data_IF_342976523781
#
_entry.id   IF_342976523781
#
_cell.length_a   1.000
_cell.length_b   1.000
_cell.length_c   1.000
_cell.angle_alpha   90.00
_cell.angle_beta   90.00
_cell.angle_gamma   90.00
#
_symmetry.space_group_name_H-M   'P 1'
#
loop_
_entity.id
_entity.type
_entity.pdbx_description
1 polymer ?
#
# COMPACT_ATOMS: atom_id res chain seq x y z
N UNK A 1 20.75 -28.69 -54.51
CA UNK A 1 21.38 -27.96 -52.67
C UNK A 1 21.12 -26.41 -52.78
N UNK A 2 19.28 -26.37 -52.22
CA UNK A 2 18.90 -25.46 -51.69
C UNK A 2 19.06 -25.15 -50.36
N UNK A 3 20.28 -23.77 -50.38
CA UNK A 3 20.28 -23.05 -48.48
C UNK A 3 18.92 -22.91 -48.17
N UNK A 4 18.64 -23.59 -46.65
CA UNK A 4 17.36 -23.22 -45.77
C UNK A 4 18.07 -22.24 -45.01
N UNK A 5 17.95 -20.94 -45.33
CA UNK A 5 18.44 -19.49 -44.83
C UNK A 5 17.66 -19.21 -43.42
N UNK A 6 18.02 -20.20 -42.32
CA UNK A 6 17.48 -19.87 -41.22
C UNK A 6 17.68 -18.41 -40.90
N UNK A 7 16.60 -17.16 -41.02
CA UNK A 7 16.37 -15.99 -40.34
C UNK A 7 16.07 -16.05 -38.91
N UNK A 8 17.37 -15.87 -38.01
CA UNK A 8 17.14 -15.69 -36.81
C UNK A 8 16.42 -14.36 -36.33
N UNK A 9 15.35 -14.63 -35.98
CA UNK A 9 14.48 -13.29 -35.42
C UNK A 9 15.60 -12.96 -34.17
N UNK A 10 16.47 -11.90 -34.35
CA UNK A 10 17.13 -11.39 -33.66
C UNK A 10 16.01 -10.87 -32.49
N UNK A 11 15.93 -11.84 -30.89
CA UNK A 11 14.47 -10.90 -30.14
C UNK A 11 15.66 -9.58 -29.69
N UNK A 12 15.17 -8.64 -30.25
CA UNK A 12 15.46 -7.18 -29.47
C UNK A 12 15.20 -7.06 -28.71
N UNK A 13 15.47 -6.88 -27.65
CA UNK A 13 15.50 -6.15 -26.17
C UNK A 13 14.57 -4.79 -26.88
N UNK A 14 13.66 -4.82 -25.99
CA UNK A 14 12.76 -3.69 -26.32
C UNK A 14 12.24 -3.16 -24.63
N UNK A 15 11.71 -1.65 -24.99
CA UNK A 15 11.14 -1.84 -23.62
C UNK A 15 9.75 -2.57 -23.21
N UNK A 16 9.38 -2.73 -21.87
CA UNK A 16 8.57 -3.47 -21.70
C UNK A 16 7.60 -2.01 -20.30
N UNK A 17 6.41 -2.59 -20.47
CA UNK A 17 5.59 -1.76 -19.41
C UNK A 17 4.34 -2.73 -18.92
N UNK A 18 4.27 -3.20 -17.78
CA UNK A 18 2.82 -4.17 -17.62
C UNK A 18 2.21 -3.47 -16.65
N UNK A 19 0.76 -3.65 -17.19
CA UNK A 19 -0.37 -2.61 -16.59
C UNK A 19 -0.45 -3.54 -15.37
N UNK A 20 -1.18 -2.52 -14.47
CA UNK A 20 -1.75 -3.51 -12.90
C UNK A 20 -3.27 -4.35 -13.44
N UNK A 21 -3.97 -3.24 -14.18
CA UNK A 21 -5.48 -3.46 -14.34
C UNK A 21 -5.63 -5.08 -14.72
N UNK A 22 -4.84 -5.58 -15.74
CA UNK A 22 -4.93 -6.47 -16.55
C UNK A 22 -3.91 -7.47 -16.67
N UNK A 23 -2.93 -7.33 -16.17
CA UNK A 23 -1.40 -7.57 -16.54
C UNK A 23 -0.48 -7.71 -17.44
N UNK A 24 -1.62 -7.21 -18.69
CA UNK A 24 -0.76 -6.97 -19.56
C UNK A 24 0.47 -6.35 -19.96
N UNK A 25 1.06 -6.76 -20.51
CA UNK A 25 2.66 -6.49 -21.04
C UNK A 25 2.79 -6.27 -22.33
N UNK A 26 3.09 -4.54 -22.15
CA UNK A 26 3.31 -3.83 -23.80
C UNK A 26 4.91 -4.12 -23.85
N UNK A 27 5.21 -4.16 -25.00
CA UNK A 27 6.52 -3.72 -25.42
C UNK A 27 6.92 -3.05 -26.90
N UNK A 28 7.85 -2.20 -26.53
CA UNK A 28 8.27 -1.19 -27.50
C UNK A 28 8.67 -0.63 -27.29
N UNK A 29 9.49 1.11 -27.89
CA UNK A 29 9.76 2.06 -27.07
C UNK A 29 9.13 2.78 -26.19
N UNK A 30 9.48 3.53 -25.60
CA UNK A 30 9.17 4.66 -24.78
C UNK A 30 9.50 6.16 -25.30
N UNK A 31 7.89 6.56 -25.94
CA UNK A 31 8.25 7.66 -26.76
C UNK A 31 7.92 9.00 -25.66
N UNK A 32 7.53 8.87 -24.34
CA UNK A 32 7.16 9.51 -23.67
C UNK A 32 7.36 8.96 -22.04
N UNK A 33 8.33 9.74 -20.94
CA UNK A 33 7.73 9.46 -19.09
C UNK A 33 7.66 10.50 -18.66
N UNK A 34 6.50 10.71 -17.97
CA UNK A 34 6.38 11.93 -17.24
C UNK A 34 5.51 11.48 -15.68
N UNK A 35 5.24 12.59 -15.41
CA UNK A 35 4.72 12.50 -13.86
C UNK A 35 3.07 12.04 -13.98
N UNK A 36 2.90 11.47 -15.24
CA UNK A 36 1.02 11.69 -15.59
C UNK A 36 1.34 9.80 -15.55
N UNK A 37 2.30 9.90 -16.90
CA UNK A 37 2.22 8.55 -17.97
C UNK A 37 2.93 7.92 -18.18
N UNK A 38 3.59 6.79 -19.11
CA UNK A 38 4.74 6.49 -19.76
C UNK A 38 3.68 5.94 -21.14
N UNK A 39 4.06 6.38 -21.98
CA UNK A 39 3.56 6.34 -23.52
C UNK A 39 4.94 5.18 -24.52
N UNK A 40 4.19 4.04 -24.66
CA UNK A 40 5.24 3.31 -25.42
C UNK A 40 4.27 2.98 -27.14
N UNK A 41 5.29 2.94 -27.81
CA UNK A 41 5.57 3.00 -29.13
C UNK A 41 5.76 1.56 -29.54
N UNK A 42 4.56 0.61 -29.81
CA UNK A 42 5.06 -0.04 -30.59
C UNK A 42 5.33 -0.94 -31.74
N UNK A 43 5.98 -1.99 -31.92
CA UNK A 43 6.77 -2.34 -33.66
C UNK A 43 5.77 -2.24 -34.72
N UNK A 44 3.84 -2.12 -34.88
CA UNK A 44 3.11 -1.63 -35.65
C UNK A 44 2.92 -0.16 -35.69
N UNK A 45 3.66 0.85 -34.56
CA UNK A 45 3.36 2.19 -35.11
C UNK A 45 2.39 2.95 -34.13
N UNK A 46 1.58 1.98 -33.50
CA UNK A 46 0.88 2.36 -32.01
C UNK A 46 1.47 2.81 -30.96
N UNK A 47 0.71 4.11 -30.86
CA UNK A 47 1.16 4.36 -29.18
C UNK A 47 -0.12 4.52 -28.52
N UNK A 48 0.36 3.52 -27.31
CA UNK A 48 -0.15 3.14 -25.99
C UNK A 48 0.32 4.12 -24.98
N UNK A 49 -0.80 4.98 -24.12
CA UNK A 49 -0.65 5.62 -22.98
C UNK A 49 -0.76 4.73 -21.73
N UNK A 50 -0.13 4.73 -20.69
CA UNK A 50 -0.08 3.94 -19.17
C UNK A 50 -0.43 5.12 -18.75
N UNK A 51 -1.09 5.40 -17.79
CA UNK A 51 -0.99 6.03 -16.66
C UNK A 51 0.06 5.73 -15.91
N UNK A 52 0.63 6.23 -15.07
CA UNK A 52 1.45 6.02 -13.68
C UNK A 52 0.95 5.00 -12.57
N UNK A 53 -0.50 5.69 -12.07
CA UNK A 53 -0.78 5.03 -11.52
C UNK A 53 -1.79 3.43 -11.90
N UNK A 54 -1.63 2.96 -12.91
CA UNK A 54 -1.74 1.75 -13.48
C UNK A 54 -0.62 1.02 -13.93
N UNK A 55 0.83 1.07 -13.21
CA UNK A 55 2.25 0.89 -13.75
C UNK A 55 1.95 -0.61 -12.82
N UNK A 56 2.45 -1.56 -13.13
CA UNK A 56 3.28 -2.71 -12.36
C UNK A 56 4.17 -2.94 -12.81
N UNK A 57 5.03 -3.09 -13.42
CA UNK A 57 6.37 -2.96 -13.94
C UNK A 57 6.94 -2.16 -14.97
N UNK A 58 7.89 -1.33 -14.87
CA UNK A 58 8.79 -0.87 -16.10
C UNK A 58 9.98 -1.75 -16.12
N UNK A 59 10.37 -2.00 -17.61
CA UNK A 59 11.69 -2.45 -17.68
C UNK A 59 11.99 -1.77 -18.90
N UNK A 60 13.10 -1.45 -18.91
CA UNK A 60 14.00 -0.79 -19.82
C UNK A 60 15.02 -1.60 -20.87
N UNK A 61 14.75 -1.90 -22.22
CA UNK A 61 16.05 -2.28 -22.45
C UNK A 61 17.51 -2.34 -22.32
N UNK A 62 18.36 -2.75 -22.51
CA UNK A 62 19.34 -3.02 -21.55
C UNK A 62 19.65 -3.18 -20.38
N UNK A 63 18.52 -3.48 -19.20
CA UNK A 63 18.60 -3.51 -17.72
C UNK A 63 19.37 -5.04 -17.49
N UNK A 64 20.53 -4.66 -17.15
CA UNK A 64 21.58 -5.60 -15.82
C UNK A 64 20.36 -6.41 -15.44
N UNK A 65 20.50 -7.55 -15.91
CA UNK A 65 19.53 -9.29 -15.42
C UNK A 65 19.46 -9.29 -13.97
N UNK A 66 20.29 -9.05 -13.20
CA UNK A 66 20.50 -8.82 -11.65
C UNK A 66 19.26 -7.40 -10.98
N UNK A 67 18.91 -6.59 -12.04
CA UNK A 67 17.74 -5.91 -11.89
C UNK A 67 16.54 -6.59 -11.88
N UNK A 68 16.02 -7.05 -12.41
CA UNK A 68 15.25 -8.73 -12.08
C UNK A 68 15.01 -9.35 -10.83
N UNK A 69 16.29 -9.78 -10.85
CA UNK A 69 16.06 -10.34 -8.92
C UNK A 69 16.46 -9.24 -7.95
N UNK A 70 16.71 -8.49 -8.03
CA UNK A 70 16.59 -7.34 -6.94
C UNK A 70 14.93 -7.04 -6.70
N UNK A 71 14.24 -6.75 -7.86
CA UNK A 71 12.76 -6.69 -8.04
C UNK A 71 12.74 -7.58 -7.35
N UNK A 72 12.43 -8.80 -7.84
CA UNK A 72 11.82 -10.79 -7.41
C UNK A 72 12.34 -10.56 -5.43
N UNK A 73 13.28 -10.08 -4.73
CA UNK A 73 14.03 -9.89 -3.52
C UNK A 73 12.74 -9.28 -3.00
N UNK A 74 12.60 -7.81 -3.21
CA UNK A 74 12.20 -6.37 -2.78
C UNK A 74 10.11 -6.87 -2.80
N UNK A 75 9.94 -7.78 -3.92
CA UNK A 75 8.47 -8.51 -4.28
C UNK A 75 8.22 -9.65 -2.76
N UNK A 76 9.53 -10.19 -2.81
CA UNK A 76 9.29 -11.00 -1.51
C UNK A 76 9.67 -10.83 0.48
N UNK A 77 9.67 -9.66 0.27
CA UNK A 77 10.26 -8.77 1.22
C UNK A 77 11.38 -9.32 1.86
N UNK A 78 12.16 -9.47 0.85
CA UNK A 78 13.77 -9.84 1.09
C UNK A 78 14.39 -8.19 0.89
N UNK A 79 14.25 -7.26 2.07
CA UNK A 79 14.63 -5.91 1.45
C UNK A 79 16.19 -5.69 2.00
N UNK A 80 17.22 -6.22 2.40
CA UNK A 80 18.02 -6.25 2.36
C UNK A 80 18.84 -7.07 1.26
N UNK A 81 18.44 -8.44 0.82
CA UNK A 81 18.99 -9.04 -0.31
C UNK A 81 18.49 -8.15 -1.55
N UNK A 82 16.99 -6.90 -1.98
CA UNK A 82 17.06 -6.44 -2.93
C UNK A 82 17.91 -5.11 -2.85
N UNK A 83 18.37 -4.60 -1.64
CA UNK A 83 19.29 -3.46 -1.59
C UNK A 83 20.68 -4.02 -1.95
N UNK A 84 21.25 -4.87 -1.82
CA UNK A 84 22.43 -5.43 -2.26
C UNK A 84 22.75 -5.76 -3.40
N UNK A 85 21.66 -6.26 -4.13
CA UNK A 85 21.71 -6.44 -6.09
C UNK A 85 21.67 -5.00 -6.26
N UNK A 86 20.65 -4.06 -5.52
CA UNK A 86 20.91 -2.77 -6.21
C UNK A 86 22.14 -2.28 -6.15
N UNK A 87 22.54 -1.82 -5.20
CA UNK A 87 24.85 -1.82 -5.06
C UNK A 87 25.38 -2.29 -5.73
N UNK A 88 25.10 -3.81 -6.33
CA UNK A 88 25.81 -4.11 -7.13
C UNK A 88 25.69 -3.91 -8.66
N UNK A 89 24.16 -3.71 -9.05
CA UNK A 89 23.72 -3.27 -10.31
C UNK A 89 24.12 -1.67 -10.66
N UNK A 90 24.12 -0.79 -9.20
CA UNK A 90 24.78 0.66 -9.34
C UNK A 90 25.80 0.33 -9.78
N UNK A 91 26.91 -0.16 -9.37
CA UNK A 91 28.31 -0.38 -8.93
C UNK A 91 29.11 -0.94 -10.41
N UNK A 92 28.13 -1.60 -11.16
CA UNK A 92 28.25 -2.45 -12.90
C UNK A 92 28.10 -1.72 -13.74
N UNK A 93 26.77 -0.42 -13.73
CA UNK A 93 26.22 -0.45 -14.28
C UNK A 93 27.12 1.31 -15.00
N UNK A 94 27.12 1.11 -16.59
CA UNK A 94 28.32 2.49 -17.20
C UNK A 94 27.35 3.62 -16.95
N UNK A 95 25.65 3.86 -16.52
CA UNK A 95 25.08 5.36 -16.73
C UNK A 95 24.87 5.68 -17.94
N UNK A 96 25.17 5.38 -18.94
CA UNK A 96 24.89 4.78 -20.58
C UNK A 96 23.31 5.74 -20.60
N UNK A 97 22.29 4.51 -20.00
CA UNK A 97 21.05 4.96 -20.17
C UNK A 97 20.52 5.66 -18.45
N UNK A 98 20.27 7.48 -18.86
CA UNK A 98 19.62 8.00 -17.85
C UNK A 98 18.59 7.41 -17.75
N UNK A 99 17.61 7.10 -18.17
CA UNK A 99 16.35 6.59 -17.36
C UNK A 99 16.79 5.36 -16.45
N UNK A 100 17.70 4.32 -16.94
CA UNK A 100 18.22 3.15 -16.11
C UNK A 100 18.96 3.56 -14.55
N UNK A 101 19.85 4.60 -14.74
CA UNK A 101 20.49 5.64 -13.79
C UNK A 101 19.33 6.19 -12.89
N UNK A 102 17.96 6.69 -13.42
CA UNK A 102 17.11 7.11 -12.19
C UNK A 102 16.47 6.26 -11.41
N UNK A 103 16.21 5.26 -12.45
CA UNK A 103 15.02 4.32 -12.13
C UNK A 103 15.90 3.32 -10.71
N UNK A 104 17.07 2.86 -11.20
CA UNK A 104 17.80 2.37 -10.26
C UNK A 104 18.15 3.61 -8.84
N UNK A 105 18.43 4.11 -8.94
CA UNK A 105 18.15 5.89 -7.87
C UNK A 105 16.76 5.24 -6.91
N UNK A 106 16.06 5.17 -7.79
CA UNK A 106 14.46 4.77 -7.67
C UNK A 106 14.05 3.85 -6.65
N UNK A 107 14.19 2.66 -7.30
CA UNK A 107 14.16 1.45 -6.46
C UNK A 107 15.18 1.04 -5.39
N UNK A 108 16.34 1.93 -4.94
CA UNK A 108 17.03 1.82 -4.32
C UNK A 108 16.61 2.72 -2.81
N UNK A 109 15.86 4.10 -3.64
CA UNK A 109 15.31 4.49 -2.65
C UNK A 109 13.64 4.33 -1.87
N UNK A 110 13.40 3.62 -2.73
CA UNK A 110 12.15 2.84 -2.19
C UNK A 110 12.37 1.76 -1.40
N UNK A 111 12.88 0.69 -1.73
CA UNK A 111 13.76 -0.29 -0.82
C UNK A 111 13.83 0.15 0.43
N UNK A 112 14.96 0.77 0.94
CA UNK A 112 15.41 2.21 2.03
C UNK A 112 14.18 2.52 2.44
N UNK A 113 13.14 2.88 1.93
CA UNK A 113 11.89 2.93 2.48
C UNK A 113 11.19 2.03 3.31
N UNK A 114 11.10 1.43 2.23
CA UNK A 114 10.06 0.05 2.57
C UNK A 114 10.81 -0.68 3.71
N UNK A 115 12.11 -0.55 4.12
CA UNK A 115 12.73 -0.95 5.53
C UNK A 115 12.81 0.04 6.66
N UNK A 116 12.79 1.59 6.58
CA UNK A 116 12.20 2.03 7.54
C UNK A 116 10.84 1.99 7.94
N UNK A 117 9.52 1.63 7.18
CA UNK A 117 8.22 1.20 8.09
C UNK A 117 8.09 -0.15 8.65
N UNK A 118 9.13 -0.80 8.83
CA UNK A 118 9.90 -1.66 9.46
C UNK A 118 10.21 -2.07 10.16
N UNK A 119 11.85 -1.15 10.07
CA UNK A 119 12.62 -0.40 11.31
C UNK A 119 12.99 0.93 11.15
N UNK A 120 12.08 1.97 12.26
CA UNK A 120 12.99 2.77 12.06
C UNK A 120 14.01 3.55 12.37
N UNK A 121 14.57 2.55 12.60
CA UNK A 121 16.15 3.71 12.86
C UNK A 121 16.80 3.62 11.46
N UNK A 122 16.15 3.38 10.16
CA UNK A 122 16.11 3.58 8.29
C UNK A 122 15.89 4.74 8.46
N UNK A 123 15.07 4.90 8.94
CA UNK A 123 13.67 6.18 8.59
C UNK A 123 14.86 7.63 8.21
N UNK A 124 15.49 8.25 8.59
CA UNK A 124 16.86 9.06 8.20
C UNK A 124 17.04 8.82 6.92
N UNK A 125 17.99 7.53 6.64
CA UNK A 125 18.43 7.21 4.96
C UNK A 125 17.63 7.17 4.16
N UNK A 126 16.40 6.39 4.92
CA UNK A 126 15.06 6.74 3.85
C UNK A 126 14.45 8.04 3.48
N UNK A 127 14.42 9.22 4.13
CA UNK A 127 14.14 10.64 4.40
C UNK A 127 14.97 11.02 3.14
N UNK A 128 16.48 10.88 3.18
CA UNK A 128 17.38 11.32 2.52
C UNK A 128 17.73 10.67 0.86
N UNK A 129 17.49 9.66 1.06
CA UNK A 129 17.09 9.10 -0.42
C UNK A 129 16.55 9.68 -1.34
N UNK A 130 14.86 9.68 -0.71
CA UNK A 130 13.35 9.80 -1.59
C UNK A 130 14.10 11.31 -1.28
N UNK A 131 14.35 11.88 -0.55
CA UNK A 131 14.38 13.83 -1.05
C UNK A 131 15.68 14.20 -2.40
N UNK A 132 16.52 13.07 -2.09
CA UNK A 132 17.72 13.50 -3.47
C UNK A 132 16.89 12.80 -4.94
N UNK A 133 16.22 11.60 -4.60
CA UNK A 133 15.69 11.37 -5.85
C UNK A 133 14.84 12.20 -6.79
N UNK A 134 13.62 12.94 -5.48
CA UNK A 134 12.80 14.09 -6.31
C UNK A 134 13.44 14.85 -6.43
N UNK A 135 14.77 15.20 -5.85
CA UNK A 135 15.38 17.05 -6.39
C UNK A 135 16.01 16.70 -7.52
N UNK A 136 16.30 15.55 -8.28
CA UNK A 136 17.19 15.68 -9.31
C UNK A 136 15.93 14.90 -10.47
N UNK A 137 14.70 14.33 -10.24
CA UNK A 137 14.18 13.85 -10.92
C UNK A 137 12.53 14.46 -10.98
N UNK A 138 12.52 15.62 -11.16
CA UNK A 138 10.92 16.31 -11.05
C UNK A 138 9.98 16.02 -11.92
N UNK A 139 9.91 15.64 -13.10
CA UNK A 139 9.23 15.20 -14.41
C UNK A 139 9.01 13.45 -14.50
N UNK A 140 9.92 12.74 -13.35
CA UNK A 140 10.07 11.58 -13.38
C UNK A 140 8.76 10.65 -13.45
N UNK A 141 8.48 9.61 -13.96
CA UNK A 141 7.12 8.98 -13.50
C UNK A 141 7.32 8.03 -12.42
N UNK A 142 8.22 8.30 -11.52
CA UNK A 142 8.42 7.53 -10.52
C UNK A 142 8.35 9.09 -8.95
N UNK A 143 7.79 9.72 -9.59
CA UNK A 143 8.12 10.85 -8.53
C UNK A 143 6.84 10.89 -7.77
N UNK A 144 5.74 10.87 -8.03
CA UNK A 144 4.22 10.41 -7.16
C UNK A 144 4.93 9.92 -6.38
N UNK A 145 4.96 8.25 -6.53
CA UNK A 145 5.51 6.90 -5.81
C UNK A 145 6.40 7.79 -5.04
N UNK A 146 7.95 8.14 -5.00
CA UNK A 146 8.56 8.59 -4.44
C UNK A 146 8.18 9.64 -3.58
N UNK A 147 7.48 10.70 -3.52
CA UNK A 147 6.72 11.36 -2.52
C UNK A 147 5.61 11.18 -1.59
N UNK A 148 5.23 10.08 -1.87
CA UNK A 148 4.25 9.48 -0.82
C UNK A 148 4.94 8.46 0.39
N UNK A 149 6.01 7.60 -0.47
CA UNK A 149 6.67 7.23 0.23
C UNK A 149 7.53 7.92 1.22
N UNK A 150 7.84 9.25 0.71
CA UNK A 150 9.16 10.43 1.39
C UNK A 150 7.61 10.66 2.72
N UNK A 151 6.41 11.11 2.12
CA UNK A 151 5.24 11.74 3.61
C UNK A 151 5.21 10.90 4.46
N UNK A 152 4.99 9.05 3.99
CA UNK A 152 5.06 8.09 5.18
C UNK A 152 6.12 8.04 5.82
N UNK A 153 7.19 8.25 5.24
CA UNK A 153 8.62 8.31 6.65
C UNK A 153 8.80 9.43 7.40
N UNK A 154 8.20 10.86 6.71
CA UNK A 154 7.92 12.04 7.68
C UNK A 154 6.90 11.23 8.86
N UNK A 155 5.62 10.97 8.19
CA UNK A 155 4.65 10.68 9.40
C UNK A 155 5.47 9.59 10.33
N UNK A 156 6.12 8.50 9.70
CA UNK A 156 6.85 7.67 10.96
C UNK A 156 8.31 8.31 12.13
N UNK A 157 7.80 9.44 11.35
CA UNK A 157 9.25 10.69 12.08
C UNK A 157 8.36 11.71 13.19
N UNK A 158 7.18 11.25 12.62
CA UNK A 158 6.37 12.40 13.69
C UNK A 158 6.29 13.94 12.71
N UNK A 159 6.87 14.25 11.73
CA UNK A 159 7.27 15.15 10.99
C UNK A 159 5.75 15.66 10.59
N UNK A 160 4.83 15.97 11.00
CA UNK A 160 3.45 16.21 10.59
C UNK A 160 3.25 17.01 9.45
N UNK A 161 3.62 17.91 9.56
CA UNK A 161 3.59 19.10 8.69
C UNK A 161 4.41 18.76 7.27
N UNK A 162 5.61 18.27 7.61
CA UNK A 162 6.74 17.82 6.58
C UNK A 162 5.94 17.11 5.48
N UNK A 163 5.23 15.89 6.39
CA UNK A 163 4.68 14.69 5.36
C UNK A 163 3.10 15.56 4.76
N UNK A 164 2.26 16.52 5.43
CA UNK A 164 1.01 17.04 5.12
C UNK A 164 1.66 17.93 3.78
N UNK A 165 2.86 18.49 3.45
CA UNK A 165 3.14 19.56 2.90
C UNK A 165 3.40 18.41 1.20
N UNK A 166 4.20 17.18 1.80
CA UNK A 166 4.11 16.02 0.32
C UNK A 166 2.79 15.65 0.19
N UNK A 167 1.89 15.28 0.90
CA UNK A 167 0.62 14.91 0.52
C UNK A 167 -0.06 15.97 0.06
N UNK A 168 -0.31 16.91 -0.26
CA UNK A 168 -0.85 17.76 -0.24
C UNK A 168 -0.55 18.31 -2.33
N UNK A 169 0.95 18.68 -2.03
CA UNK A 169 1.68 18.14 -3.40
C UNK A 169 1.12 17.01 -4.29
N UNK A 170 1.08 16.07 -3.50
CA UNK A 170 0.18 14.44 -4.48
C UNK A 170 -1.16 14.64 -5.24
N UNK A 171 -1.80 15.43 -4.22
CA UNK A 171 -3.18 15.86 -4.41
C UNK A 171 -3.64 16.69 -5.82
N UNK A 172 -2.79 17.44 -5.60
CA UNK A 172 -2.38 18.62 -6.77
C UNK A 172 -2.38 18.22 -8.39
N UNK A 173 -1.71 16.67 -8.12
CA UNK A 173 -1.14 16.03 -8.93
C UNK A 173 -2.26 15.81 -10.08
N UNK A 174 -2.55 15.79 -11.53
CA UNK A 174 -3.54 15.54 -12.63
C UNK A 174 -3.91 14.01 -12.32
N UNK A 175 -3.07 13.07 -11.53
CA UNK A 175 -3.47 11.61 -11.82
C UNK A 175 -4.23 10.98 -10.34
N UNK A 176 -5.71 10.84 -10.92
CA UNK A 176 -6.50 10.63 -9.58
C UNK A 176 -5.92 9.74 -8.85
N UNK A 177 -5.38 8.25 -9.23
CA UNK A 177 -4.74 7.03 -8.05
C UNK A 177 -4.81 7.45 -7.25
N UNK A 178 -3.41 8.61 -7.42
CA UNK A 178 -2.72 9.31 -6.44
C UNK A 178 -2.82 10.15 -5.72
N UNK A 179 -4.18 11.50 -6.37
CA UNK A 179 -4.74 11.81 -5.38
C UNK A 179 -5.64 11.35 -4.37
N UNK A 180 -5.93 10.40 -4.70
CA UNK A 180 -6.96 9.52 -3.90
C UNK A 180 -6.55 9.20 -2.71
N UNK A 181 -4.92 8.19 -3.14
CA UNK A 181 -4.15 7.69 -2.05
C UNK A 181 -3.38 8.41 -1.25
N UNK A 182 -3.02 9.79 -1.84
CA UNK A 182 -2.77 11.06 -0.94
C UNK A 182 -3.44 11.54 0.01
N UNK A 183 -5.23 11.52 -0.32
CA UNK A 183 -6.13 12.02 0.54
C UNK A 183 -6.47 11.12 1.47
N UNK A 184 -6.31 9.32 1.19
CA UNK A 184 -5.97 8.51 2.29
C UNK A 184 -5.00 8.27 3.46
N UNK A 185 -3.80 8.82 2.85
CA UNK A 185 -2.54 9.09 3.52
C UNK A 185 -2.68 10.35 4.65
N UNK A 186 -3.24 11.29 3.74
CA UNK A 186 -3.62 12.61 5.10
C UNK A 186 -4.42 11.93 5.69
N UNK A 187 -5.68 11.60 5.75
CA UNK A 187 -6.36 11.31 7.17
C UNK A 187 -5.77 10.13 8.14
N UNK A 188 -4.83 9.51 7.26
CA UNK A 188 -4.40 8.61 8.34
C UNK A 188 -3.09 9.42 9.47
N UNK A 189 -2.47 10.30 8.54
CA UNK A 189 -1.58 11.16 9.03
C UNK A 189 -2.52 11.65 9.80
N UNK A 190 -3.34 12.86 9.59
CA UNK A 190 -4.08 13.37 11.04
C UNK A 190 -4.71 12.59 12.18
N UNK A 191 -5.16 12.05 12.22
CA UNK A 191 -5.79 11.16 12.55
C UNK A 191 -4.45 9.97 13.57
N UNK A 192 -3.73 10.01 13.37
CA UNK A 192 -2.33 9.44 13.75
C UNK A 192 -1.81 10.82 14.86
N UNK A 193 -1.84 11.64 14.70
CA UNK A 193 -1.70 13.17 15.25
C UNK A 193 -3.02 13.49 16.07
N UNK A 194 -3.59 12.69 16.20
CA UNK A 194 -4.50 13.16 17.08
C UNK A 194 -5.96 14.05 16.66
N UNK A 195 -5.67 14.53 15.05
CA UNK A 195 -7.00 15.69 14.78
C UNK A 195 -7.51 14.92 13.62
N UNK A 196 -8.69 14.11 14.85
CA UNK A 196 -9.56 13.33 14.17
C UNK A 196 -10.85 14.13 13.18
N UNK A 197 -11.05 15.85 13.86
CA UNK A 197 -11.88 16.30 12.57
C UNK A 197 -11.12 16.36 11.16
N UNK A 198 -9.76 16.99 11.29
CA UNK A 198 -9.08 17.08 10.04
C UNK A 198 -9.04 15.68 9.11
N UNK A 199 -8.72 14.52 10.35
CA UNK A 199 -8.97 13.28 9.55
C UNK A 199 -9.75 13.08 8.58
N UNK A 200 -11.31 13.42 9.42
CA UNK A 200 -12.58 13.09 9.18
C UNK A 200 -12.58 13.90 7.37
N UNK A 201 -12.35 14.69 7.34
CA UNK A 201 -12.79 15.98 6.63
C UNK A 201 -11.84 15.14 4.98
N UNK A 202 -10.45 15.05 5.64
CA UNK A 202 -9.70 14.14 4.41
C UNK A 202 -10.32 13.13 3.92
N UNK A 203 -10.88 12.12 5.11
CA UNK A 203 -11.81 11.12 4.35
C UNK A 203 -12.77 11.24 3.77
N UNK A 204 -13.82 12.15 4.28
CA UNK A 204 -15.44 12.03 3.25
C UNK A 204 -14.52 12.71 1.84
N UNK A 205 -13.33 13.69 1.61
CA UNK A 205 -13.13 14.26 0.32
C UNK A 205 -12.73 13.38 -0.44
N UNK A 206 -11.58 12.02 0.06
CA UNK A 206 -12.00 10.75 -0.47
C UNK A 206 -13.38 10.27 -0.58
N UNK A 207 -13.63 10.14 -0.04
CA UNK A 207 -15.38 9.13 -0.55
C UNK A 207 -15.78 10.13 -1.96
N UNK A 208 -16.33 11.65 -1.46
CA UNK A 208 -17.07 12.15 -2.23
C UNK A 208 -15.93 12.33 -3.75
N UNK A 209 -15.05 12.21 -3.57
CA UNK A 209 -14.33 12.18 -5.46
C UNK A 209 -14.26 10.70 -5.70
N UNK A 210 -14.23 9.54 -5.15
CA UNK A 210 -14.59 8.37 -5.79
C UNK A 210 -16.04 8.00 -5.98
N UNK A 211 -16.89 8.50 -5.33
CA UNK A 211 -18.41 7.94 -5.76
C UNK A 211 -18.54 7.77 -7.12
N UNK A 212 -19.26 6.91 -7.73
CA UNK A 212 -19.67 6.25 -8.97
C UNK A 212 -18.59 5.66 -9.97
N UNK A 213 -17.37 5.55 -9.59
CA UNK A 213 -16.47 5.38 -9.90
C UNK A 213 -15.21 4.28 -9.47
N UNK A 214 -15.95 3.21 -10.13
CA UNK A 214 -15.44 1.59 -9.82
C UNK A 214 -14.57 1.28 -9.69
N UNK A 215 -13.36 2.10 -10.47
CA UNK A 215 -11.85 2.29 -10.72
C UNK A 215 -11.28 2.49 -9.26
N UNK A 216 -11.94 4.10 -8.57
CA UNK A 216 -11.62 4.29 -7.66
C UNK A 216 -12.13 3.44 -5.86
N UNK A 217 -13.11 2.42 -5.91
CA UNK A 217 -14.07 1.54 -5.08
C UNK A 217 -13.21 1.11 -4.24
N UNK A 218 -11.63 0.65 -4.44
CA UNK A 218 -10.77 0.70 -2.89
C UNK A 218 -10.34 1.60 -2.13
N UNK A 219 -10.21 2.83 -2.99
CA UNK A 219 -10.10 4.24 -1.96
C UNK A 219 -11.32 4.82 -1.51
N UNK A 220 -12.59 4.83 -1.64
CA UNK A 220 -13.39 4.82 -1.24
C UNK A 220 -13.65 4.02 -0.15
N UNK A 221 -13.37 3.11 -0.23
CA UNK A 221 -13.31 2.02 1.03
C UNK A 221 -12.58 2.56 1.82
N UNK A 222 -11.16 2.76 2.07
CA UNK A 222 -10.24 3.03 2.68
C UNK A 222 -10.87 4.54 3.14
N UNK A 223 -11.37 5.35 2.45
CA UNK A 223 -11.80 6.50 2.94
C UNK A 223 -13.07 6.61 3.77
N UNK A 224 -14.09 5.56 4.01
CA UNK A 224 -14.90 5.29 5.05
C UNK A 224 -14.74 4.07 6.03
N UNK A 225 -14.20 3.19 5.83
CA UNK A 225 -13.31 3.19 6.80
C UNK A 225 -12.26 3.77 8.13
N UNK A 226 -11.52 4.85 7.41
CA UNK A 226 -10.79 6.16 7.99
C UNK A 226 -11.95 6.91 8.79
N UNK A 227 -13.52 7.32 7.75
CA UNK A 227 -14.23 8.27 8.68
C UNK A 227 -14.85 7.21 9.30
N UNK A 228 -15.03 5.75 10.03
CA UNK A 228 -15.85 5.39 10.53
C UNK A 228 -14.76 5.34 12.24
N UNK A 229 -13.18 5.08 11.92
CA UNK A 229 -12.57 5.20 12.94
C UNK A 229 -12.17 6.73 13.65
N UNK A 230 -12.75 7.67 12.75
CA UNK A 230 -12.84 9.40 13.34
C UNK A 230 -13.81 9.38 13.94
N UNK A 231 -15.36 9.01 13.19
CA UNK A 231 -16.39 8.78 14.27
C UNK A 231 -16.38 8.60 15.20
N UNK A 232 -15.68 7.25 15.67
CA UNK A 232 -15.75 6.07 16.62
C UNK A 232 -14.96 7.22 17.79
N UNK A 233 -14.01 7.47 17.27
CA UNK A 233 -13.15 8.52 18.41
C UNK A 233 -13.79 9.57 19.02
N UNK A 234 -14.65 10.03 17.73
CA UNK A 234 -15.40 11.51 18.36
C UNK A 234 -16.90 11.10 19.02
N UNK A 235 -16.68 9.79 19.62
CA UNK A 235 -18.00 8.95 20.10
C UNK A 235 -19.19 9.29 19.26
N UNK A 236 -19.25 9.46 18.12
CA UNK A 236 -20.30 8.96 17.13
C UNK A 236 -20.85 8.24 16.73
N UNK A 237 -20.74 7.17 17.64
CA UNK A 237 -20.16 5.34 17.22
C UNK A 237 -21.47 4.80 16.53
N UNK A 238 -22.57 5.49 16.50
CA UNK A 238 -24.16 5.27 15.82
C UNK A 238 -23.39 5.21 14.49
N UNK A 239 -22.95 6.52 13.80
CA UNK A 239 -22.38 7.08 12.67
C UNK A 239 -21.54 5.94 11.89
N UNK A 240 -20.58 5.64 13.00
CA UNK A 240 -19.45 4.73 12.73
C UNK A 240 -20.12 3.56 12.19
N UNK A 241 -21.05 2.97 13.05
CA UNK A 241 -21.37 1.82 12.12
C UNK A 241 -22.43 1.66 11.58
N UNK A 242 -22.76 2.97 11.35
CA UNK A 242 -23.58 3.00 9.84
C UNK A 242 -22.89 3.23 8.45
N UNK A 243 -21.76 3.32 8.91
CA UNK A 243 -20.42 3.68 7.73
C UNK A 243 -20.00 2.33 7.68
N UNK A 244 -19.40 1.57 8.30
CA UNK A 244 -19.61 0.38 8.49
C UNK A 244 -19.97 -0.77 8.29
N UNK A 245 -21.38 -0.98 8.05
CA UNK A 245 -22.24 -1.73 7.69
C UNK A 245 -22.48 -1.27 6.17
N UNK A 246 -22.43 -0.22 5.74
CA UNK A 246 -22.48 0.22 4.31
C UNK A 246 -21.25 -0.48 3.56
N UNK A 247 -19.92 -0.48 4.21
CA UNK A 247 -18.56 -1.09 3.68
C UNK A 247 -19.07 -2.29 3.49
N UNK A 248 -19.76 -3.15 4.37
CA UNK A 248 -19.98 -4.57 4.65
C UNK A 248 -20.99 -4.97 3.75
N UNK A 249 -21.76 -4.21 3.26
CA UNK A 249 -23.14 -4.31 2.63
C UNK A 249 -22.34 -4.59 0.86
N UNK A 250 -21.60 -3.44 0.96
CA UNK A 250 -21.28 -2.88 -0.96
C UNK A 250 -19.90 -3.14 -1.35
N UNK A 251 -19.10 -3.88 -0.34
CA UNK A 251 -17.72 -4.38 -0.96
C UNK A 251 -17.71 -5.82 -0.86
N UNK A 252 -17.41 -6.23 -2.50
CA UNK A 252 -17.21 -7.29 -3.07
C UNK A 252 -16.65 -8.48 -2.10
N UNK A 253 -17.07 -9.64 -2.25
CA UNK A 253 -16.24 -11.04 -1.62
C UNK A 253 -14.80 -10.82 -1.83
N UNK A 254 -14.23 -10.84 -3.30
CA UNK A 254 -12.81 -9.98 -3.36
C UNK A 254 -12.10 -9.13 -3.00
N UNK A 255 -13.03 -8.23 -2.20
CA UNK A 255 -12.27 -6.90 -1.04
C UNK A 255 -12.25 -7.72 0.50
N UNK A 256 -11.47 -9.11 0.12
CA UNK A 256 -11.26 -9.57 1.67
C UNK A 256 -10.95 -8.88 2.95
N UNK A 257 -9.76 -7.87 2.60
CA UNK A 257 -9.16 -7.04 3.86
C UNK A 257 -10.06 -5.81 4.02
N UNK A 258 -10.64 -4.94 3.15
CA UNK A 258 -11.46 -4.31 3.23
C UNK A 258 -12.84 -4.66 4.44
N UNK A 259 -13.49 -5.69 4.13
CA UNK A 259 -14.65 -6.50 4.56
C UNK A 259 -13.97 -7.02 6.21
N UNK A 260 -12.47 -7.28 6.34
CA UNK A 260 -12.13 -7.94 7.42
C UNK A 260 -11.87 -7.07 8.35
N UNK A 261 -11.35 -5.81 8.00
CA UNK A 261 -11.14 -4.51 8.52
C UNK A 261 -12.65 -3.89 8.93
N UNK A 262 -13.22 -3.74 8.20
CA UNK A 262 -14.94 -3.50 8.44
C UNK A 262 -15.25 -3.89 9.95
N UNK A 263 -15.00 -5.53 9.86
CA UNK A 263 -15.75 -6.45 10.98
C UNK A 263 -14.92 -6.19 12.13
N UNK A 264 -13.65 -5.90 11.77
CA UNK A 264 -12.85 -5.44 13.27
C UNK A 264 -12.96 -4.24 14.11
N UNK A 265 -13.01 -2.93 12.81
CA UNK A 265 -13.89 -1.49 13.77
C UNK A 265 -15.48 -1.55 13.84
N UNK A 266 -16.16 -2.49 13.52
CA UNK A 266 -17.55 -2.86 13.72
C UNK A 266 -17.59 -3.20 14.93
N UNK A 267 -16.99 -4.42 15.26
CA UNK A 267 -16.65 -5.19 17.08
C UNK A 267 -15.94 -4.04 17.63
N UNK A 268 -14.99 -2.71 17.46
CA UNK A 268 -14.38 -1.90 18.65
C UNK A 268 -15.58 -0.79 18.61
N UNK A 269 -16.15 -0.47 17.90
CA UNK A 269 -17.58 0.17 18.16
C UNK A 269 -18.65 -0.24 19.13
N UNK A 270 -18.92 -1.64 19.04
CA UNK A 270 -19.66 -2.25 19.35
C UNK A 270 -19.20 -2.69 21.05
N UNK A 271 -18.33 -2.59 21.54
CA UNK A 271 -17.44 -2.90 22.56
C UNK A 271 -17.51 -1.31 22.97
N UNK A 272 -17.52 -0.28 22.62
CA UNK A 272 -17.47 1.50 23.07
C UNK A 272 -18.87 1.24 23.20
N UNK A 273 -19.87 0.76 22.21
CA UNK A 273 -21.44 0.80 22.83
C UNK A 273 -21.92 -0.26 24.28
N UNK A 274 -20.78 -0.90 24.87
CA UNK A 274 -21.13 -1.85 25.90
C UNK A 274 -21.60 -2.54 25.65
N UNK A 275 -21.82 -3.27 23.76
CA UNK A 275 -22.51 -4.53 23.88
C UNK A 275 -21.44 -5.67 23.26
N UNK A 276 -20.63 -6.28 24.24
CA UNK A 276 -19.90 -7.11 23.89
C UNK A 276 -20.30 -8.64 23.33
N UNK A 277 -21.54 -9.22 23.25
CA UNK A 277 -21.85 -9.97 22.26
C UNK A 277 -21.90 -9.57 20.97
N UNK A 278 -22.62 -9.36 20.71
CA UNK A 278 -22.77 -8.33 19.56
C UNK A 278 -21.19 -8.13 18.74
N UNK A 279 -20.61 -7.49 19.97
CA UNK A 279 -18.29 -7.43 19.53
C UNK A 279 -17.96 -8.36 19.11
N UNK A 280 -18.42 -9.31 19.84
CA UNK A 280 -17.64 -11.10 19.91
C UNK A 280 -17.84 -11.42 18.66
N UNK A 281 -19.42 -11.67 18.20
CA UNK A 281 -19.15 -11.83 16.63
C UNK A 281 -19.27 -11.22 15.70
N UNK A 282 -18.98 -9.91 15.63
CA UNK A 282 -18.07 -9.33 14.82
C UNK A 282 -16.80 -9.49 14.47
N UNK A 283 -15.72 -10.31 15.27
CA UNK A 283 -14.58 -10.52 15.44
C UNK A 283 -14.65 -11.52 15.06
N UNK A 284 -15.61 -12.57 15.14
CA UNK A 284 -15.43 -13.99 15.39
C UNK A 284 -16.10 -14.26 13.21
N UNK A 285 -16.64 -13.07 12.85
CA UNK A 285 -16.84 -13.32 11.23
C UNK A 285 -14.89 -13.06 10.58
N UNK A 286 -14.38 -12.33 11.52
CA UNK A 286 -12.70 -11.93 11.09
C UNK A 286 -12.47 -13.38 11.21
N UNK A 287 -12.17 -14.09 12.06
CA UNK A 287 -11.85 -15.20 12.69
C UNK A 287 -12.33 -16.53 11.66
N UNK A 288 -13.64 -16.70 11.59
CA UNK A 288 -14.12 -17.49 10.61
C UNK A 288 -13.96 -17.43 9.00
N UNK A 289 -13.83 -16.10 8.17
CA UNK A 289 -14.39 -16.24 7.05
C UNK A 289 -13.31 -15.62 6.54
N UNK A 290 -12.42 -14.71 7.40
CA UNK A 290 -10.92 -13.61 6.85
C UNK A 290 -9.84 -13.96 7.94
N UNK A 291 -9.39 -15.27 7.90
CA UNK A 291 -8.22 -16.25 8.79
C UNK A 291 -7.18 -16.03 7.66
N UNK A 292 -7.28 -15.36 6.20
CA UNK A 292 -6.28 -14.95 5.18
C UNK A 292 -5.70 -13.67 5.69
N UNK A 293 -6.35 -12.71 6.03
CA UNK A 293 -6.18 -11.62 6.25
C UNK A 293 -5.02 -11.31 7.62
N UNK A 294 -3.65 -11.70 7.25
CA UNK A 294 -3.09 -11.46 8.61
C UNK A 294 -3.34 -10.87 9.89
N UNK A 295 -3.00 -9.26 9.22
CA UNK A 295 -3.30 -8.20 10.44
C UNK A 295 -4.55 -8.16 11.15
N UNK A 296 -5.69 -8.31 9.91
CA UNK A 296 -7.29 -8.08 10.87
C UNK A 296 -7.72 -9.37 12.01
N UNK A 297 -6.93 -10.39 11.12
CA UNK A 297 -7.23 -12.13 11.71
C UNK A 297 -6.50 -11.73 13.23
N UNK A 298 -5.24 -11.33 13.37
CA UNK A 298 -4.15 -11.72 14.62
C UNK A 298 -4.96 -10.20 15.58
N UNK A 299 -5.72 -8.95 14.92
CA UNK A 299 -6.34 -8.24 15.86
C UNK A 299 -7.84 -8.50 16.55
N UNK A 300 -8.05 -9.16 15.70
CA UNK A 300 -9.50 -10.04 15.90
C UNK A 300 -9.34 -11.28 17.55
N UNK A 301 -8.07 -11.76 16.83
CA UNK A 301 -7.60 -13.03 17.97
C UNK A 301 -7.79 -12.09 19.21
N UNK A 302 -6.69 -11.34 19.45
CA UNK A 302 -6.91 -10.39 20.77
C UNK A 302 -7.98 -10.01 21.32
N UNK A 303 -8.99 -9.25 20.49
CA UNK A 303 -10.03 -8.87 21.11
C UNK A 303 -11.02 -10.14 21.42
N UNK A 304 -10.98 -11.58 20.66
CA UNK A 304 -11.74 -12.35 21.27
C UNK A 304 -10.85 -12.95 22.34
N UNK A 305 -9.68 -13.05 22.65
CA UNK A 305 -9.48 -13.29 23.77
C UNK A 305 -9.76 -12.45 25.02
N UNK A 306 -10.28 -11.21 24.93
CA UNK A 306 -10.52 -10.49 26.36
C UNK A 306 -12.17 -10.21 26.31
N UNK A 307 -12.94 -11.05 25.27
CA UNK A 307 -14.38 -11.12 25.33
C UNK A 307 -14.58 -12.67 25.64
N UNK A 308 -13.97 -13.96 25.52
CA UNK A 308 -14.66 -15.19 26.13
C UNK A 308 -14.47 -15.47 27.10
N UNK A 309 -13.30 -14.73 27.95
CA UNK A 309 -13.62 -14.99 29.38
C UNK A 309 -14.25 -14.64 30.20
N UNK A 310 -14.79 -13.22 30.18
CA UNK A 310 -15.80 -12.66 30.62
C UNK A 310 -17.08 -13.07 30.35
N UNK A 311 -17.35 -13.72 29.38
CA UNK A 311 -18.66 -14.42 28.87
C UNK A 311 -18.58 -15.64 29.28
N UNK A 312 -17.57 -16.53 30.38
CA UNK A 312 -17.55 -17.92 30.97
C UNK A 312 -16.96 -18.88 30.09
N UNK A 313 -15.88 -18.45 28.81
CA UNK A 313 -15.19 -19.28 28.04
C UNK A 313 -13.73 -19.05 28.03
N UNK A 314 -13.52 -19.42 29.51
CA UNK A 314 -11.67 -19.50 29.68
C UNK A 314 -10.93 -20.03 28.51
N UNK A 315 -11.72 -21.19 28.19
CA UNK A 315 -10.91 -22.34 27.32
C UNK A 315 -10.84 -21.42 25.79
N UNK A 316 -11.81 -20.93 25.41
CA UNK A 316 -11.87 -20.11 23.89
C UNK A 316 -11.08 -18.93 23.67
N UNK A 317 -10.77 -18.01 25.21
CA UNK A 317 -9.84 -16.78 25.32
C UNK A 317 -8.67 -17.66 25.30
N UNK A 318 -7.58 -18.71 26.47
CA UNK A 318 -6.59 -18.92 25.72
C UNK A 318 -6.30 -19.67 24.38
N UNK A 319 -7.72 -20.73 24.02
CA UNK A 319 -6.93 -20.81 22.39
C UNK A 319 -6.81 -19.76 21.52
N UNK A 320 -7.41 -18.17 21.57
CA UNK A 320 -7.39 -17.62 21.00
C UNK A 320 -5.99 -16.97 20.79
N UNK A 321 -5.75 -16.57 22.12
CA UNK A 321 -4.29 -16.63 22.34
C UNK A 321 -3.20 -17.75 22.08
N UNK A 322 -3.43 -18.71 22.28
CA UNK A 322 -2.30 -19.42 21.64
C UNK A 322 -2.10 -19.59 19.97
N UNK A 323 -3.01 -19.27 19.47
CA UNK A 323 -3.56 -19.15 17.84
C UNK A 323 -2.79 -18.16 17.45
N UNK A 324 -3.36 -16.39 18.37
CA UNK A 324 -2.36 -15.27 18.01
C UNK A 324 -1.17 -15.73 17.80
N UNK A 325 -0.40 -16.45 19.16
CA UNK A 325 1.24 -16.48 19.16
C UNK A 325 1.77 -17.27 18.52
N UNK A 326 0.83 -18.90 18.13
CA UNK A 326 1.21 -19.63 17.19
C UNK A 326 1.34 -18.77 15.39
N UNK A 327 0.74 -18.19 14.89
CA UNK A 327 0.57 -17.66 13.87
C UNK A 327 1.28 -16.99 13.44
N UNK A 328 1.06 -15.54 14.60
CA UNK A 328 1.51 -13.86 14.36
C UNK A 328 2.82 -13.91 15.53
N UNK A 329 3.55 -14.60 15.81
CA UNK A 329 4.80 -13.93 17.09
C UNK A 329 5.03 -12.44 16.51
N UNK A 330 5.10 -12.07 15.04
CA UNK A 330 5.71 -10.84 15.21
C UNK A 330 4.72 -9.69 15.10
N UNK A 331 3.62 -10.33 15.11
CA UNK A 331 2.90 -9.15 15.68
C UNK A 331 2.13 -8.23 16.75
N UNK A 332 2.14 -6.95 16.73
CA UNK A 332 2.20 -5.96 17.68
C UNK A 332 0.98 -6.35 19.02
N UNK A 333 -0.14 -7.40 18.32
CA UNK A 333 -1.22 -7.85 19.38
C UNK A 333 -1.06 -8.82 19.69
N UNK A 334 0.58 -9.67 19.73
CA UNK A 334 0.98 -11.15 19.66
C UNK A 334 1.70 -10.11 21.28
N UNK A 335 1.91 -9.03 21.61
CA UNK A 335 3.23 -8.69 22.19
C UNK A 335 2.27 -7.70 22.98
N UNK A 336 1.02 -7.74 23.10
CA UNK A 336 0.28 -6.97 24.18
C UNK A 336 0.01 -8.23 25.18
N UNK A 337 0.02 -7.91 26.59
CA UNK A 337 -0.60 -8.73 27.62
C UNK A 337 -1.71 -9.29 27.45
N UNK A 338 -2.45 -10.11 27.33
CA UNK A 338 -3.96 -10.54 27.32
C UNK A 338 -4.08 -9.74 28.65
N UNK A 339 -5.41 -8.64 28.68
CA UNK A 339 -5.77 -7.82 29.93
C UNK A 339 -6.79 -9.52 30.58
N UNK A 340 -6.16 -10.26 31.05
CA UNK A 340 -7.18 -11.47 31.67
C UNK A 340 -6.12 -11.19 33.19
N UNK A 341 -6.88 -10.84 34.67
CA UNK A 341 -6.09 -10.64 36.19
C UNK A 341 -6.33 -9.04 36.50
#
# INVERSE_FOLDING_TARGET
MTAVSCFSQAIFAVDIVTRRSDNVALRGEFSKMDNNEVVIKRTNGEEISVSVANLKAVQFDGEPGSLNQARSNERSGALDNALEKLKEVQASYSGSDKRLTSEIQFLMARVIGRQALTDSSKAAEAKEALEKFRATNKTNFRYLEATLLQASIHGLLKETDAAKQLLTEVQGSSVKGFQLQAGVDLGKLLLASGDASGALSAFDAVVQQSQGDEASSGAMYDGMLGRALCLQQQNQVDDALKTLDEVISKASETESTTLAEAWVRKGDCLRQKNEPKAALMAYLHVDVLYPGEPAQHAEALMRLSQLWGPSGHADRAAEAMARLTERYPNSQWAKQPGSGG
#
